data_IF_476757405256
#
_entry.id   IF_476757405256
#
_cell.length_a   1.000
_cell.length_b   1.000
_cell.length_c   1.000
_cell.angle_alpha   90.00
_cell.angle_beta   90.00
_cell.angle_gamma   90.00
#
_symmetry.space_group_name_H-M   'P 1'
#
loop_
_entity.id
_entity.type
_entity.pdbx_description
1 polymer ?
#
# COMPACT_ATOMS: atom_id res chain seq x y z
N UNK A 1 -15.01 44.72 -38.49
CA UNK A 1 -16.11 45.13 -36.81
C UNK A 1 -15.49 43.63 -36.45
N UNK A 2 -15.70 42.57 -36.63
CA UNK A 2 -15.43 41.21 -35.66
C UNK A 2 -13.91 41.27 -35.68
N UNK A 3 -12.76 41.58 -36.36
CA UNK A 3 -11.05 41.37 -35.60
C UNK A 3 -11.24 41.94 -34.87
N UNK A 4 -11.76 43.44 -34.43
CA UNK A 4 -11.66 44.37 -32.89
C UNK A 4 -12.41 43.74 -31.94
N UNK A 5 -13.54 42.85 -32.30
CA UNK A 5 -13.92 42.46 -30.89
C UNK A 5 -13.68 41.12 -30.12
N UNK A 6 -12.54 40.58 -31.10
CA UNK A 6 -11.65 39.30 -30.47
C UNK A 6 -10.54 40.08 -30.12
N UNK A 7 -9.95 40.95 -29.85
CA UNK A 7 -8.61 41.50 -29.80
C UNK A 7 -9.28 42.30 -28.08
N UNK A 8 -10.30 42.52 -27.99
CA UNK A 8 -10.86 43.23 -26.62
C UNK A 8 -11.17 41.88 -25.56
N UNK A 9 -11.58 41.59 -26.34
CA UNK A 9 -12.20 39.80 -25.53
C UNK A 9 -10.82 38.96 -25.47
N UNK A 10 -9.72 39.33 -26.17
CA UNK A 10 -8.71 38.26 -25.41
C UNK A 10 -7.59 39.49 -24.28
N UNK A 11 -8.01 41.00 -24.02
CA UNK A 11 -7.31 41.65 -23.63
C UNK A 11 -7.74 41.52 -22.16
N UNK A 12 -9.02 41.02 -21.50
CA UNK A 12 -9.76 41.08 -20.88
C UNK A 12 -9.61 39.61 -19.73
N UNK A 13 -9.31 38.62 -20.38
CA UNK A 13 -9.04 37.54 -20.14
C UNK A 13 -7.52 37.48 -19.21
N UNK A 14 -6.47 38.17 -19.87
CA UNK A 14 -5.19 38.57 -19.34
C UNK A 14 -4.56 39.26 -18.19
N UNK A 15 -5.61 40.33 -17.95
CA UNK A 15 -5.65 41.55 -16.34
C UNK A 15 -6.84 40.70 -15.59
N UNK A 16 -7.21 39.23 -15.47
CA UNK A 16 -7.64 38.74 -14.18
C UNK A 16 -6.76 37.50 -13.41
N UNK A 17 -5.48 37.83 -13.75
CA UNK A 17 -4.40 36.75 -13.38
C UNK A 17 -3.78 37.04 -12.09
N UNK A 18 -3.64 38.67 -11.64
CA UNK A 18 -2.51 39.26 -10.93
C UNK A 18 -3.81 39.86 -9.73
N UNK A 19 -4.06 39.30 -8.90
CA UNK A 19 -4.90 39.52 -7.09
C UNK A 19 -5.10 38.85 -6.72
N UNK A 20 -4.22 37.13 -5.83
CA UNK A 20 -4.64 37.18 -4.51
C UNK A 20 -3.32 36.33 -3.95
N UNK A 21 -2.42 37.23 -3.67
CA UNK A 21 -1.77 36.45 -3.01
C UNK A 21 -2.25 36.52 -1.65
N UNK A 22 -3.04 35.29 -1.03
CA UNK A 22 -3.15 35.20 0.73
C UNK A 22 -2.10 34.24 0.64
N UNK A 23 -1.14 34.34 1.71
CA UNK A 23 -0.71 33.38 2.70
C UNK A 23 -1.61 32.03 3.00
N UNK A 24 -1.90 31.02 2.95
CA UNK A 24 -2.69 30.11 3.92
C UNK A 24 -1.57 29.06 3.73
N UNK A 25 -1.31 28.08 5.28
CA UNK A 25 -0.43 27.20 4.83
C UNK A 25 -0.35 25.99 4.27
N UNK A 26 0.54 25.74 3.55
CA UNK A 26 0.72 24.69 2.43
C UNK A 26 0.40 23.34 3.64
N UNK A 27 -0.96 22.72 3.22
CA UNK A 27 -1.30 21.25 3.45
C UNK A 27 -1.27 20.32 2.24
N UNK A 28 -0.16 19.52 2.50
CA UNK A 28 0.57 19.03 1.04
C UNK A 28 -1.06 17.99 0.61
N UNK A 29 -1.63 18.50 -0.41
CA UNK A 29 -2.87 17.90 -0.99
C UNK A 29 -2.18 17.70 -2.26
N UNK A 30 -2.18 15.94 -2.06
CA UNK A 30 -2.17 14.88 -3.07
C UNK A 30 -3.40 14.87 -4.15
N UNK A 31 -2.93 15.43 -5.13
CA UNK A 31 -4.15 15.33 -6.65
C UNK A 31 -4.07 14.03 -7.34
N UNK A 32 -5.39 13.48 -7.51
CA UNK A 32 -5.29 12.45 -8.46
C UNK A 32 -4.62 13.37 -9.86
N UNK A 33 -3.72 13.06 -10.78
CA UNK A 33 -3.99 13.59 -12.16
C UNK A 33 -5.01 12.61 -13.13
N UNK A 34 -5.82 13.79 -13.97
CA UNK A 34 -6.90 12.68 -14.41
C UNK A 34 -6.43 12.14 -16.12
N UNK A 35 -5.22 12.44 -16.01
CA UNK A 35 -4.81 11.63 -17.25
C UNK A 35 -4.37 10.36 -17.44
N UNK A 36 -3.43 9.77 -16.16
CA UNK A 36 -3.13 8.86 -16.12
C UNK A 36 -3.81 7.86 -14.93
N UNK A 37 -4.31 8.53 -13.53
CA UNK A 37 -4.61 7.55 -12.47
C UNK A 37 -2.96 7.58 -11.73
N UNK A 38 -2.30 8.65 -12.09
CA UNK A 38 -1.01 8.84 -11.04
C UNK A 38 -1.61 10.24 -10.14
N UNK A 39 -1.06 9.61 -8.78
CA UNK A 39 -1.29 11.46 -7.80
C UNK A 39 -0.24 11.87 -8.19
N UNK A 40 -0.75 13.01 -7.97
CA UNK A 40 0.56 14.60 -7.81
C UNK A 40 0.61 14.79 -6.53
N UNK A 41 1.89 13.83 -6.54
CA UNK A 41 2.98 13.71 -5.10
C UNK A 41 3.95 14.95 -4.59
N UNK A 42 3.21 15.50 -3.26
CA UNK A 42 4.28 16.79 -3.24
C UNK A 42 6.03 16.28 -3.09
N UNK A 43 6.83 17.25 -4.03
CA UNK A 43 7.95 16.96 -4.27
C UNK A 43 8.51 16.44 -2.35
N UNK A 44 9.24 15.91 -2.22
CA UNK A 44 10.01 15.52 -0.66
C UNK A 44 8.63 15.09 0.50
N UNK A 45 7.49 14.31 -0.43
CA UNK A 45 6.52 13.80 1.22
C UNK A 45 7.60 12.96 1.94
N UNK A 46 7.21 12.91 2.85
CA UNK A 46 8.20 12.28 4.73
C UNK A 46 6.97 10.58 4.66
N UNK A 47 7.08 9.81 4.46
CA UNK A 47 6.55 8.45 4.07
C UNK A 47 7.21 7.34 4.99
N UNK A 48 5.84 6.87 6.37
CA UNK A 48 6.63 6.07 6.90
C UNK A 48 6.31 4.57 6.47
N UNK A 49 6.81 3.72 6.77
CA UNK A 49 6.44 1.80 6.02
C UNK A 49 6.15 0.61 7.00
N UNK A 50 6.37 -0.57 6.66
CA UNK A 50 6.19 -1.45 7.89
C UNK A 50 7.75 -1.95 6.86
N UNK A 51 8.38 -1.54 7.46
CA UNK A 51 10.57 -1.99 7.37
C UNK A 51 10.43 -3.29 7.28
N UNK A 52 11.37 -3.72 7.41
CA UNK A 52 12.83 -2.98 7.43
C UNK A 52 13.25 -2.42 5.49
N UNK A 53 14.32 -1.54 5.60
CA UNK A 53 14.18 -1.31 3.80
C UNK A 53 14.32 -2.65 3.32
N UNK A 54 14.32 -2.23 2.02
CA UNK A 54 14.41 -2.79 1.01
C UNK A 54 13.28 -4.79 1.32
N UNK A 55 12.09 -4.37 1.82
CA UNK A 55 10.78 -4.70 1.18
C UNK A 55 9.82 -4.61 0.54
N UNK A 56 8.76 -5.24 0.42
CA UNK A 56 8.25 -5.12 -1.02
C UNK A 56 6.90 -3.74 -0.71
N UNK A 57 7.12 -3.73 0.76
CA UNK A 57 6.69 -2.03 1.11
C UNK A 57 6.98 -1.18 1.37
N UNK A 58 8.09 -0.95 1.05
CA UNK A 58 9.38 -0.05 0.41
C UNK A 58 9.23 0.00 -0.79
N UNK A 59 9.01 -1.33 -1.40
CA UNK A 59 8.82 -0.63 -3.18
C UNK A 59 7.34 -0.63 -3.81
N UNK A 60 6.27 -0.78 -2.94
CA UNK A 60 5.19 -0.03 -2.55
C UNK A 60 4.91 1.18 -2.72
N UNK A 61 6.45 1.87 -1.43
CA UNK A 61 6.04 3.73 -1.36
C UNK A 61 6.85 3.99 -2.15
N UNK A 62 8.00 3.71 -2.71
CA UNK A 62 8.44 3.87 -4.34
C UNK A 62 7.94 4.39 -5.35
N UNK A 63 7.17 2.92 -5.36
CA UNK A 63 6.51 3.17 -6.68
C UNK A 63 5.12 4.59 -6.51
N UNK A 64 4.52 3.95 -5.28
CA UNK A 64 3.65 5.48 -5.46
C UNK A 64 3.72 6.29 -5.28
N UNK A 65 4.68 6.75 -4.32
CA UNK A 65 5.94 8.56 -4.21
C UNK A 65 6.90 8.69 -5.53
N UNK A 66 7.41 7.93 -5.99
CA UNK A 66 8.70 8.03 -7.08
C UNK A 66 9.50 8.28 -5.75
N UNK A 67 10.77 8.40 -6.41
CA UNK A 67 12.01 7.99 -5.93
C UNK A 67 12.34 9.70 -5.03
N UNK A 68 11.68 10.74 -4.85
CA UNK A 68 11.58 11.85 -4.30
C UNK A 68 11.14 12.15 -2.68
N UNK A 69 10.28 10.52 -2.27
CA UNK A 69 9.96 10.82 -0.85
C UNK A 69 11.11 10.72 0.12
N UNK A 70 10.88 11.02 1.33
CA UNK A 70 11.63 10.97 2.52
C UNK A 70 11.35 9.16 2.99
N UNK A 71 11.81 8.46 3.09
CA UNK A 71 11.63 7.14 3.51
C UNK A 71 12.00 6.81 4.44
N UNK A 72 10.78 6.41 5.75
CA UNK A 72 10.98 6.20 7.34
C UNK A 72 10.60 4.93 7.09
N UNK A 73 12.00 3.46 7.62
CA UNK A 73 11.19 2.50 7.84
C UNK A 73 10.58 2.57 9.39
N UNK A 74 9.87 1.48 9.48
CA UNK A 74 9.14 1.13 11.14
C UNK A 74 9.05 -0.47 11.13
N UNK A 75 9.10 -0.34 12.57
CA UNK A 75 9.21 -1.88 13.37
C UNK A 75 7.71 -2.68 13.31
N UNK A 76 6.84 -1.54 13.22
CA UNK A 76 5.43 -2.41 13.32
C UNK A 76 4.37 -1.24 12.02
N UNK A 77 2.95 -1.86 12.39
CA UNK A 77 2.15 -1.42 11.36
C UNK A 77 1.87 -0.25 11.95
N UNK A 78 1.50 -0.12 13.17
CA UNK A 78 1.13 0.56 14.32
C UNK A 78 2.06 1.58 14.51
N UNK A 79 3.07 1.21 14.20
CA UNK A 79 4.50 2.51 14.62
C UNK A 79 4.60 3.33 13.29
N UNK A 80 4.11 2.59 12.34
CA UNK A 80 4.03 3.66 10.89
C UNK A 80 2.99 4.49 10.80
N UNK A 81 1.63 3.92 11.51
CA UNK A 81 0.54 5.01 11.92
C UNK A 81 0.71 5.80 12.57
N UNK A 82 1.60 6.06 13.85
CA UNK A 82 1.63 6.16 14.71
C UNK A 82 2.80 7.59 14.27
N UNK A 83 3.59 7.48 13.20
CA UNK A 83 4.21 8.37 12.72
C UNK A 83 3.73 9.68 11.72
N UNK A 84 2.84 8.87 11.91
CA UNK A 84 1.72 10.01 10.72
C UNK A 84 0.28 11.04 11.50
N UNK A 85 0.07 10.61 12.65
CA UNK A 85 -0.70 10.39 13.79
C UNK A 85 0.10 11.88 14.09
N UNK A 86 1.47 11.83 14.64
CA UNK A 86 2.46 13.18 15.30
C UNK A 86 2.73 13.27 14.36
N UNK A 87 2.68 13.64 13.13
CA UNK A 87 2.86 14.51 12.12
C UNK A 87 4.18 14.23 12.29
N UNK A 88 5.02 13.11 12.28
CA UNK A 88 6.59 12.98 12.11
C UNK A 88 6.40 12.30 10.49
N UNK A 89 5.98 11.90 10.11
CA UNK A 89 5.30 11.56 8.85
C UNK A 89 3.82 12.51 7.97
N UNK A 90 4.05 12.26 6.91
CA UNK A 90 3.28 12.95 5.57
C UNK A 90 1.93 11.86 5.57
N UNK A 91 2.72 10.43 5.37
CA UNK A 91 2.06 9.18 5.09
C UNK A 91 2.26 8.42 5.79
N UNK A 92 1.43 7.07 5.52
CA UNK A 92 2.08 6.19 5.99
C UNK A 92 1.54 4.67 5.08
N UNK A 93 2.69 4.25 4.69
CA UNK A 93 2.46 2.88 3.52
C UNK A 93 2.53 1.30 4.55
N UNK A 94 1.08 0.74 4.55
CA UNK A 94 1.08 -0.73 5.17
C UNK A 94 0.35 -1.70 4.40
N UNK A 95 1.00 -2.88 4.60
CA UNK A 95 0.42 -4.37 3.70
C UNK A 95 -0.86 -4.30 4.43
N UNK A 96 -1.84 -4.52 3.16
CA UNK A 96 -3.18 -4.94 3.47
C UNK A 96 -3.39 -6.55 2.81
N UNK A 97 -3.00 -6.97 2.09
CA UNK A 97 -3.93 -8.27 1.68
C UNK A 97 -2.56 -8.51 0.91
N UNK A 98 -2.45 -10.39 0.85
CA UNK A 98 -1.62 -11.26 -0.14
C UNK A 98 -2.57 -11.73 -0.59
N UNK A 99 -2.52 -12.20 -1.82
CA UNK A 99 -3.18 -13.19 -2.78
C UNK A 99 -2.76 -14.81 -2.35
N UNK A 100 -1.80 -15.12 -1.94
CA UNK A 100 -1.50 -16.41 -1.01
C UNK A 100 -2.03 -16.47 0.26
N UNK A 101 -2.10 -15.46 1.09
CA UNK A 101 -1.64 -15.24 2.54
C UNK A 101 -2.66 -14.79 2.91
N UNK A 102 -3.29 -14.61 2.20
CA UNK A 102 -4.54 -13.83 2.34
C UNK A 102 -4.47 -12.40 3.20
N UNK A 103 -5.52 -11.61 4.32
CA UNK A 103 -5.55 -10.75 4.75
C UNK A 103 -4.30 -10.45 5.59
N UNK A 104 -3.19 -9.89 5.90
CA UNK A 104 -2.34 -9.49 7.01
C UNK A 104 -2.99 -8.62 8.22
N UNK A 105 -3.12 -9.53 9.39
CA UNK A 105 -3.71 -9.12 10.85
C UNK A 105 -3.30 -8.13 11.19
N UNK A 106 -2.52 -7.39 11.31
CA UNK A 106 -2.30 -6.28 11.81
C UNK A 106 -2.93 -5.05 11.40
N UNK A 107 -2.94 -5.12 9.95
CA UNK A 107 -3.49 -3.56 9.37
C UNK A 107 -5.29 -3.58 9.74
N UNK A 108 -6.01 -4.41 9.98
CA UNK A 108 -7.07 -4.43 10.38
C UNK A 108 -7.30 -4.38 11.69
N UNK A 109 -6.46 -4.84 12.43
CA UNK A 109 -6.27 -4.54 14.20
C UNK A 109 -5.90 -2.95 14.42
N UNK A 110 -5.09 -2.57 13.36
CA UNK A 110 -4.66 -0.77 13.76
C UNK A 110 -5.51 -0.21 13.35
N UNK A 111 -5.88 -0.32 12.17
CA UNK A 111 -7.29 1.04 11.32
C UNK A 111 -8.56 0.80 12.01
N UNK A 112 -8.73 -0.47 12.73
CA UNK A 112 -10.18 -0.41 13.83
C UNK A 112 -9.84 0.09 14.80
N UNK A 113 -8.96 0.24 15.80
CA UNK A 113 -8.53 0.96 17.14
C UNK A 113 -7.98 2.38 16.19
N UNK A 114 -7.73 2.95 14.93
CA UNK A 114 -7.32 4.24 15.06
C UNK A 114 -8.02 4.99 14.29
N UNK A 115 -8.15 6.47 15.25
CA UNK A 115 -9.17 7.43 14.59
C UNK A 115 -8.21 8.23 14.10
N UNK A 116 -8.88 9.16 13.28
CA UNK A 116 -8.14 10.42 12.47
C UNK A 116 -7.06 10.05 11.72
N UNK A 117 -7.10 8.84 10.91
CA UNK A 117 -6.15 8.43 9.57
C UNK A 117 -7.88 8.13 8.82
N UNK A 118 -6.83 8.05 7.30
CA UNK A 118 -7.84 8.11 5.83
C UNK A 118 -6.53 7.29 5.11
N UNK A 119 -7.60 5.98 4.72
CA UNK A 119 -7.29 5.84 3.54
C UNK A 119 -7.11 6.30 2.11
N UNK A 120 -5.66 7.02 1.46
CA UNK A 120 -5.84 8.11 0.41
C UNK A 120 -5.32 7.10 -0.57
N UNK A 121 -4.52 6.05 -0.80
CA UNK A 121 -4.10 5.33 -1.76
C UNK A 121 -4.05 3.83 -1.45
N UNK A 122 -4.03 2.97 -3.00
CA UNK A 122 -3.85 1.76 -2.31
C UNK A 122 -3.06 1.26 -4.14
N UNK A 123 -1.82 0.71 -3.50
CA UNK A 123 -0.98 0.32 -4.32
C UNK A 123 -0.71 -1.35 -4.38
N UNK A 124 -1.40 -2.27 -5.74
CA UNK A 124 -0.85 -3.37 -5.67
C UNK A 124 0.01 -3.79 -6.64
N UNK A 125 0.80 -4.47 -5.85
CA UNK A 125 2.14 -5.25 -6.48
C UNK A 125 2.28 -6.19 -6.85
N UNK A 126 2.97 -6.89 -7.95
CA UNK A 126 3.26 -8.08 -8.53
C UNK A 126 4.26 -8.57 -7.43
N UNK A 127 3.98 -10.13 -6.51
CA UNK A 127 4.98 -10.66 -5.45
C UNK A 127 6.14 -11.21 -6.35
N UNK A 128 7.17 -10.91 -7.16
CA UNK A 128 8.29 -11.54 -7.71
C UNK A 128 9.65 -11.85 -6.88
N UNK A 129 9.76 -13.21 -6.27
CA UNK A 129 10.79 -13.76 -6.01
C UNK A 129 12.44 -13.70 -6.37
N UNK A 130 13.22 -12.99 -5.87
CA UNK A 130 14.51 -13.54 -6.45
C UNK A 130 15.66 -13.75 -5.11
N UNK A 131 16.08 -14.88 -6.41
CA UNK A 131 17.44 -15.62 -5.38
C UNK A 131 18.78 -14.63 -5.36
N UNK A 132 19.25 -14.21 -4.73
CA UNK A 132 20.59 -13.46 -4.21
C UNK A 132 21.29 -13.91 -3.35
N UNK A 133 22.85 -13.59 -3.80
CA UNK A 133 23.75 -13.83 -3.11
C UNK A 133 24.62 -12.55 -2.93
N UNK A 134 25.77 -13.04 -2.46
CA UNK A 134 27.24 -12.19 -2.60
C UNK A 134 28.22 -11.86 -3.69
N UNK A 135 28.61 -11.01 -4.32
CA UNK A 135 29.05 -11.42 -5.34
C UNK A 135 30.26 -11.82 -5.69
N UNK A 136 29.81 -12.79 -7.10
CA UNK A 136 30.77 -14.06 -7.33
C UNK A 136 30.53 -15.17 -6.95
N UNK A 137 29.54 -15.19 -6.47
CA UNK A 137 28.27 -16.46 -5.94
C UNK A 137 27.84 -17.01 -7.04
N UNK A 138 28.21 -18.07 -7.44
CA UNK A 138 27.20 -19.07 -8.67
C UNK A 138 25.49 -19.62 -7.92
N UNK A 139 24.76 -20.15 -8.94
CA UNK A 139 23.99 -20.89 -7.82
C UNK A 139 24.48 -22.44 -7.51
N UNK A 140 25.34 -22.96 -8.27
CA UNK A 140 26.07 -24.43 -7.69
C UNK A 140 27.06 -24.09 -6.28
N UNK A 141 27.39 -22.88 -5.53
CA UNK A 141 27.90 -22.30 -4.83
C UNK A 141 27.04 -23.09 -3.60
N UNK A 142 25.51 -22.58 -4.08
CA UNK A 142 24.89 -22.30 -2.84
C UNK A 142 24.16 -23.52 -1.94
N UNK A 143 24.30 -24.00 -0.72
CA UNK A 143 24.19 -25.01 0.36
C UNK A 143 22.77 -24.47 1.31
N UNK A 144 22.28 -22.90 1.22
CA UNK A 144 22.02 -22.36 2.39
C UNK A 144 21.06 -21.59 1.50
N UNK A 145 19.71 -21.60 1.67
CA UNK A 145 18.71 -20.50 1.13
C UNK A 145 17.85 -19.80 2.56
N UNK A 146 18.01 -18.61 2.76
CA UNK A 146 17.55 -17.90 3.60
C UNK A 146 16.77 -17.26 3.40
N UNK A 147 14.95 -17.07 3.79
CA UNK A 147 14.05 -16.06 3.62
C UNK A 147 13.10 -16.31 4.96
N UNK A 148 12.18 -15.48 4.51
CA UNK A 148 10.78 -15.77 5.61
C UNK A 148 10.08 -16.74 5.18
N UNK A 149 9.56 -17.24 6.32
CA UNK A 149 8.70 -18.36 5.89
C UNK A 149 7.37 -18.66 4.75
N UNK A 150 6.68 -17.58 4.71
CA UNK A 150 6.61 -17.52 3.02
C UNK A 150 7.19 -17.31 1.76
N UNK A 151 8.16 -16.77 1.71
CA UNK A 151 9.51 -16.86 0.79
C UNK A 151 9.97 -17.99 0.50
N UNK A 152 9.99 -18.86 1.49
CA UNK A 152 10.65 -20.18 1.05
C UNK A 152 9.60 -21.36 0.70
N UNK A 153 8.57 -20.79 1.09
CA UNK A 153 7.63 -21.39 0.48
C UNK A 153 6.87 -21.11 -1.01
N UNK A 154 6.97 -19.92 -1.00
CA UNK A 154 6.79 -19.60 -2.00
C UNK A 154 8.16 -19.99 -3.36
N UNK A 155 9.28 -20.29 -3.19
CA UNK A 155 10.26 -20.63 -4.04
C UNK A 155 10.38 -22.13 -3.67
N UNK A 156 9.76 -22.56 -3.25
CA UNK A 156 9.86 -24.09 -2.71
C UNK A 156 10.15 -25.24 -3.69
N UNK A 157 9.23 -25.33 -4.98
CA UNK A 157 9.40 -25.73 -6.19
C UNK A 157 10.77 -25.51 -7.13
N UNK A 158 10.75 -23.89 -7.18
CA UNK A 158 12.22 -23.82 -8.23
C UNK A 158 13.62 -23.95 -7.45
N UNK A 159 13.14 -23.97 -6.00
CA UNK A 159 14.39 -24.94 -5.18
C UNK A 159 14.86 -25.79 -4.97
N UNK A 160 13.58 -27.25 -5.30
CA UNK A 160 13.55 -28.44 -5.69
C UNK A 160 14.41 -28.96 -6.82
N UNK A 161 14.15 -28.13 -8.10
CA UNK A 161 14.84 -28.13 -9.34
C UNK A 161 16.11 -28.16 -9.40
N UNK A 162 16.32 -26.72 -9.12
CA UNK A 162 17.52 -25.51 -9.06
C UNK A 162 18.76 -25.92 -7.75
N UNK A 163 18.06 -26.41 -6.63
CA UNK A 163 19.35 -26.23 -5.39
C UNK A 163 18.33 -27.60 -4.47
N UNK A 164 17.96 -29.01 -5.02
CA UNK A 164 17.49 -29.94 -4.49
C UNK A 164 18.21 -30.43 -3.09
N UNK A 165 19.58 -29.84 -2.81
CA UNK A 165 20.72 -30.54 -2.09
C UNK A 165 20.87 -29.53 -0.44
N UNK A 166 19.91 -27.95 -1.11
CA UNK A 166 20.32 -26.84 -0.25
C UNK A 166 19.07 -26.84 0.69
N UNK A 167 19.99 -26.78 2.17
CA UNK A 167 19.26 -26.53 3.63
C UNK A 167 18.45 -24.74 3.39
N UNK A 168 17.53 -25.23 3.70
CA UNK A 168 16.90 -23.56 4.17
C UNK A 168 16.78 -23.20 5.94
N UNK A 169 17.11 -21.64 5.52
CA UNK A 169 17.02 -20.90 6.92
C UNK A 169 15.74 -19.73 7.28
N UNK A 170 14.87 -19.81 7.98
CA UNK A 170 13.88 -19.06 8.71
C UNK A 170 14.48 -17.35 8.97
N UNK A 171 14.18 -16.58 8.18
CA UNK A 171 14.33 -15.51 8.71
C UNK A 171 12.80 -14.68 9.14
N UNK A 172 13.14 -13.28 9.80
CA UNK A 172 11.97 -12.73 10.82
C UNK A 172 11.68 -11.65 9.77
N UNK A 173 12.07 -11.53 8.26
CA UNK A 173 11.75 -11.09 7.11
C UNK A 173 12.73 -11.38 5.77
N UNK A 174 12.46 -11.25 4.71
CA UNK A 174 13.26 -11.48 3.32
C UNK A 174 13.80 -10.58 3.43
N UNK A 175 13.84 -9.06 4.06
CA UNK A 175 14.88 -7.75 3.53
C UNK A 175 16.14 -8.58 4.50
N UNK A 176 15.50 -9.00 5.64
CA UNK A 176 16.52 -9.78 6.69
C UNK A 176 17.32 -11.05 6.51
N UNK A 177 16.86 -11.74 5.29
CA UNK A 177 17.63 -13.10 4.63
C UNK A 177 18.50 -12.05 4.00
N UNK A 178 18.38 -10.56 3.13
CA UNK A 178 19.23 -10.38 2.06
C UNK A 178 20.41 -9.61 3.11
N UNK A 179 20.13 -8.80 3.92
CA UNK A 179 21.15 -8.01 4.76
C UNK A 179 21.61 -9.49 5.87
N UNK A 180 21.69 -10.71 5.82
CA UNK A 180 22.18 -11.87 6.70
C UNK A 180 23.12 -12.08 5.69
N UNK A 181 22.62 -12.74 4.27
CA UNK A 181 23.96 -12.49 3.33
C UNK A 181 24.45 -11.53 2.85
N UNK A 182 24.15 -10.33 3.01
CA UNK A 182 25.42 -9.76 2.90
C UNK A 182 26.27 -9.01 3.85
N UNK A 183 26.08 -9.38 5.33
CA UNK A 183 26.73 -9.43 6.40
C UNK A 183 27.82 -10.40 6.39
N UNK A 184 27.22 -12.06 6.29
CA UNK A 184 27.99 -13.12 6.22
C UNK A 184 29.30 -13.26 5.58
N UNK A 185 29.02 -12.67 4.19
CA UNK A 185 30.26 -12.63 3.17
C UNK A 185 30.43 -14.10 2.74
N UNK A 186 29.20 -15.03 3.01
CA UNK A 186 29.22 -16.37 2.44
C UNK A 186 28.86 -17.00 1.25
N UNK A 187 29.30 -17.27 0.27
CA UNK A 187 29.27 -17.67 -1.30
C UNK A 187 28.42 -18.52 -1.06
N UNK A 188 28.42 -19.50 -0.08
CA UNK A 188 27.45 -20.63 -0.06
C UNK A 188 25.76 -20.72 0.49
N UNK A 189 25.97 -19.01 1.12
CA UNK A 189 24.77 -18.80 1.35
C UNK A 189 23.58 -17.81 0.51
N UNK A 190 22.12 -18.19 0.23
CA UNK A 190 21.43 -17.44 -0.66
C UNK A 190 20.53 -16.66 0.05
N UNK A 191 19.69 -15.33 -0.50
CA UNK A 191 18.71 -15.29 0.01
C UNK A 191 17.19 -15.20 -0.95
N UNK A 192 16.58 -15.24 -0.92
CA UNK A 192 15.05 -15.25 -1.79
C UNK A 192 14.40 -13.64 -0.99
N UNK A 193 14.27 -13.18 -1.36
CA UNK A 193 13.82 -11.36 -0.78
C UNK A 193 13.36 -10.78 -3.03
N UNK A 194 12.96 -9.31 -1.71
CA UNK A 194 12.55 -8.74 -3.03
C UNK A 194 13.18 -8.34 -3.68
N UNK A 195 13.53 -7.90 -4.91
CA UNK A 195 14.28 -7.80 -6.23
C UNK A 195 15.30 -6.18 -5.83
N UNK A 196 14.68 -5.31 -5.50
CA UNK A 196 15.23 -4.19 -4.49
C UNK A 196 16.09 -4.62 -3.44
N UNK A 197 16.06 -5.56 -2.98
CA UNK A 197 16.86 -5.93 -1.74
C UNK A 197 18.30 -6.47 -2.32
N UNK A 198 18.43 -7.03 -3.60
CA UNK A 198 20.20 -6.63 -3.99
C UNK A 198 20.81 -5.79 -4.09
N UNK A 199 20.40 -4.51 -4.99
CA UNK A 199 20.83 -3.54 -4.79
C UNK A 199 21.40 -2.85 -3.99
N UNK A 200 20.41 -2.83 -2.54
CA UNK A 200 20.65 -2.25 -1.46
C UNK A 200 21.43 -3.10 -0.42
N UNK A 201 21.34 -3.69 -0.26
CA UNK A 201 22.77 -5.06 0.61
C UNK A 201 23.98 -5.16 -0.68
N UNK A 202 24.16 -4.76 -1.38
CA UNK A 202 25.14 -4.74 -2.55
C UNK A 202 25.48 -6.22 -2.72
N UNK A 203 24.45 -6.94 -3.39
CA UNK A 203 24.22 -8.32 -3.52
C UNK A 203 23.83 -8.88 -4.87
N UNK A 204 24.24 -9.69 -5.32
CA UNK A 204 24.26 -10.08 -7.00
C UNK A 204 22.77 -11.35 -7.14
N UNK A 205 22.20 -10.63 -7.97
CA UNK A 205 21.09 -11.47 -8.21
C UNK A 205 21.72 -12.84 -9.27
N UNK A 206 21.02 -14.00 -8.60
CA UNK A 206 21.32 -15.52 -8.93
C UNK A 206 20.28 -15.69 -9.98
N UNK A 207 19.13 -15.68 -9.48
CA UNK A 207 18.04 -15.90 -10.38
C UNK A 207 16.77 -14.75 -9.74
N UNK A 208 16.06 -14.56 -10.85
CA UNK A 208 14.69 -14.11 -10.51
C UNK A 208 13.85 -14.80 -10.93
N UNK A 209 12.30 -14.60 -10.43
CA UNK A 209 11.19 -15.13 -11.16
C UNK A 209 11.18 -16.58 -10.15
N UNK A 210 11.87 -17.01 -8.74
CA UNK A 210 11.46 -18.10 -8.21
C UNK A 210 10.82 -17.98 -7.61
N UNK A 211 9.19 -17.52 -7.71
CA UNK A 211 8.13 -17.73 -7.17
C UNK A 211 7.19 -18.90 -7.93
N UNK A 212 6.79 -19.80 -7.44
CA UNK A 212 5.51 -20.86 -7.43
C UNK A 212 4.45 -20.00 -8.67
N UNK A 213 4.02 -18.84 -8.80
CA UNK A 213 2.80 -18.80 -9.27
C UNK A 213 3.30 -16.55 -9.51
N UNK A 214 3.15 -16.19 -11.01
CA UNK A 214 3.30 -15.09 -11.34
C UNK A 214 1.41 -14.38 -10.66
N UNK A 215 0.71 -14.90 -10.11
CA UNK A 215 -0.35 -14.44 -9.85
C UNK A 215 -0.13 -13.84 -8.34
N UNK A 216 0.68 -14.20 -7.89
CA UNK A 216 1.10 -13.91 -6.21
C UNK A 216 1.35 -11.98 -6.36
N UNK A 217 0.11 -11.61 -5.74
CA UNK A 217 0.00 -9.80 -5.69
C UNK A 217 -0.09 -9.48 -4.10
N UNK A 218 0.27 -8.42 -3.75
CA UNK A 218 0.21 -7.90 -2.37
C UNK A 218 -0.34 -6.76 -2.40
N UNK A 219 -1.56 -6.49 -1.98
CA UNK A 219 -2.15 -4.92 -1.93
C UNK A 219 -1.60 -3.90 -0.36
N UNK A 220 -1.03 -2.52 -0.74
CA UNK A 220 -0.91 -1.95 0.51
C UNK A 220 -1.75 -0.43 0.19
N UNK A 221 -2.46 -0.06 1.83
CA UNK A 221 -2.82 0.93 2.13
C UNK A 221 -2.13 2.47 1.56
N UNK A 222 -2.16 3.41 1.84
CA UNK A 222 -1.55 4.69 2.20
C UNK A 222 -2.35 5.30 2.50
N UNK A 223 -1.94 5.86 3.83
CA UNK A 223 -2.23 6.34 4.65
C UNK A 223 -1.96 7.78 5.10
N UNK A 224 -3.51 8.66 5.49
CA UNK A 224 -3.08 9.67 5.69
C UNK A 224 -3.41 10.77 6.86
N UNK A 225 -3.39 11.75 7.81
CA UNK A 225 -4.29 12.48 8.49
C UNK A 225 -5.30 13.35 7.71
N UNK A 226 -4.77 13.93 6.26
CA UNK A 226 -5.93 14.25 5.87
C UNK A 226 -6.44 13.64 4.47
N UNK A 227 -7.70 13.72 4.70
CA UNK A 227 -8.83 13.15 3.18
C UNK A 227 -8.39 13.33 2.22
N UNK A 228 -8.42 12.30 0.85
CA UNK A 228 -8.65 13.10 -0.11
C UNK A 228 -9.96 14.09 -0.53
N UNK A 229 -10.06 14.66 -1.04
CA UNK A 229 -11.66 15.64 -1.72
C UNK A 229 -11.39 15.72 -3.02
N UNK A 230 -11.36 14.48 -4.14
CA UNK A 230 -11.75 14.58 -4.92
C UNK A 230 -13.01 13.86 -5.89
N UNK A 231 -13.52 14.24 -6.88
CA UNK A 231 -15.00 13.51 -6.93
C UNK A 231 -14.61 12.11 -8.06
N UNK A 232 -13.55 11.94 -8.86
CA UNK A 232 -12.80 10.99 -9.50
C UNK A 232 -12.37 9.70 -8.36
N UNK A 233 -12.64 9.73 -7.03
CA UNK A 233 -11.81 8.61 -6.59
C UNK A 233 -12.91 7.40 -6.46
N UNK A 234 -12.80 6.01 -6.63
CA UNK A 234 -13.30 5.24 -7.37
C UNK A 234 -13.92 4.11 -6.40
N UNK A 235 -12.82 3.91 -5.22
CA UNK A 235 -13.07 3.20 -3.99
C UNK A 235 -12.75 3.63 -2.63
N UNK A 236 -13.73 3.15 -1.84
CA UNK A 236 -13.77 3.53 -0.59
C UNK A 236 -13.52 2.04 1.06
N UNK A 237 -13.08 2.85 1.82
CA UNK A 237 -12.57 1.85 2.85
C UNK A 237 -13.76 2.15 4.17
N UNK A 238 -14.28 1.35 4.84
CA UNK A 238 -14.95 1.96 5.84
C UNK A 238 -14.89 0.65 6.96
N UNK A 239 -14.97 0.78 8.37
CA UNK A 239 -15.07 -0.06 9.30
C UNK A 239 -16.61 0.08 9.38
N UNK A 240 -16.87 -1.57 10.05
CA UNK A 240 -18.32 -2.25 10.83
C UNK A 240 -17.86 -2.27 12.05
N UNK A 241 -18.70 -2.65 13.29
CA UNK A 241 -18.18 -2.79 13.95
C UNK A 241 -19.94 -3.82 14.66
N UNK A 242 -20.07 -5.04 14.41
CA UNK A 242 -21.43 -5.28 14.76
C UNK A 242 -21.25 -6.80 14.84
N UNK A 243 -22.44 -7.59 15.25
CA UNK A 243 -23.20 -8.78 14.89
C UNK A 243 -22.56 -9.83 14.15
N UNK A 244 -22.28 -10.54 14.04
CA UNK A 244 -21.92 -11.27 12.28
C UNK A 244 -23.49 -11.38 11.58
N UNK A 245 -24.46 -11.31 12.11
CA UNK A 245 -25.48 -11.67 11.37
C UNK A 245 -26.22 -9.99 11.10
N UNK A 246 -25.71 -9.52 11.27
CA UNK A 246 -26.08 -7.88 10.87
C UNK A 246 -25.04 -7.31 9.31
N UNK A 247 -24.39 -8.38 8.98
CA UNK A 247 -23.37 -7.62 8.05
C UNK A 247 -23.56 -8.21 6.96
N UNK A 248 -24.81 -8.89 6.48
CA UNK A 248 -25.67 -8.75 5.50
C UNK A 248 -26.31 -7.42 4.96
N UNK A 249 -26.96 -7.23 6.15
CA UNK A 249 -28.01 -5.92 6.09
C UNK A 249 -27.04 -4.51 5.96
N UNK A 250 -25.88 -4.90 6.42
CA UNK A 250 -24.85 -3.67 6.11
C UNK A 250 -24.40 -3.54 4.24
N UNK A 251 -24.19 -4.71 4.14
CA UNK A 251 -23.75 -4.71 2.76
C UNK A 251 -25.32 -4.83 2.01
N UNK A 252 -26.26 -4.96 2.15
CA UNK A 252 -27.37 -4.47 1.05
C UNK A 252 -27.49 -3.16 1.13
N UNK A 253 -27.15 -2.63 2.18
CA UNK A 253 -27.58 -0.97 2.05
C UNK A 253 -26.61 -0.03 1.73
N UNK A 254 -25.26 -0.78 1.37
CA UNK A 254 -24.10 -0.29 0.75
C UNK A 254 -24.58 -0.33 -0.93
N UNK A 255 -25.32 -1.71 -1.30
CA UNK A 255 -25.43 -1.60 -2.90
C UNK A 255 -26.44 -0.70 -2.93
N UNK A 256 -27.90 -0.37 -1.87
CA UNK A 256 -28.78 0.85 -2.40
C UNK A 256 -28.21 1.92 -2.32
N UNK A 257 -27.09 2.07 -1.70
CA UNK A 257 -26.57 3.57 -1.84
C UNK A 257 -25.61 3.76 -2.40
N UNK A 258 -25.59 2.56 -3.66
CA UNK A 258 -24.72 2.59 -5.68
C UNK A 258 -23.65 2.48 -5.14
N UNK A 259 -23.28 1.57 -4.38
CA UNK A 259 -21.87 1.20 -4.19
C UNK A 259 -21.22 -0.47 -4.10
N UNK A 260 -20.77 -0.64 -5.00
CA UNK A 260 -20.37 -2.51 -5.34
C UNK A 260 -19.61 -2.54 -3.98
N UNK A 261 -19.48 -4.15 -3.47
CA UNK A 261 -18.60 -4.19 -3.06
C UNK A 261 -17.59 -5.14 -3.39
N UNK A 262 -16.14 -4.92 -2.95
CA UNK A 262 -14.87 -5.25 -3.25
C UNK A 262 -13.87 -6.31 -2.67
N UNK A 263 -14.10 -5.98 -1.05
CA UNK A 263 -13.57 -6.79 -0.23
C UNK A 263 -14.07 -7.10 1.02
N UNK A 264 -13.84 -7.78 2.20
CA UNK A 264 -13.97 -7.69 3.85
C UNK A 264 -12.99 -8.52 4.18
N UNK A 265 -12.48 -8.05 5.39
CA UNK A 265 -11.76 -8.58 6.16
C UNK A 265 -12.29 -8.52 7.58
N UNK A 266 -12.18 -9.38 8.56
CA UNK A 266 -12.65 -9.19 9.63
C UNK A 266 -11.97 -9.74 10.81
N UNK A 267 -12.33 -9.44 12.28
CA UNK A 267 -11.51 -9.52 13.41
C UNK A 267 -12.19 -9.46 14.34
N UNK A 268 -12.06 -10.54 15.33
CA UNK A 268 -12.68 -10.58 16.64
C UNK A 268 -12.82 -8.99 17.52
N UNK A 269 -14.40 -8.67 17.70
CA UNK A 269 -14.08 -7.89 18.30
C UNK A 269 -13.57 -7.74 19.89
N UNK A 270 -13.70 -8.86 20.23
CA UNK A 270 -13.35 -9.06 21.59
C UNK A 270 -14.18 -9.08 23.32
N UNK A 271 -15.18 -8.14 22.91
CA UNK A 271 -16.38 -8.18 23.88
C UNK A 271 -16.98 -9.35 24.36
N UNK A 272 -17.53 -9.73 22.56
CA UNK A 272 -18.36 -11.02 23.27
C UNK A 272 -18.11 -12.18 21.79
N UNK A 273 -18.58 -13.23 22.11
CA UNK A 273 -18.76 -14.03 20.96
C UNK A 273 -19.61 -14.25 20.11
N UNK A 274 -19.47 -13.93 18.47
CA UNK A 274 -20.65 -13.14 17.52
C UNK A 274 -20.35 -11.99 17.30
N UNK A 275 -19.78 -11.43 17.93
CA UNK A 275 -18.93 -9.68 17.26
C UNK A 275 -18.19 -9.37 16.82
N UNK A 276 -18.00 -8.36 15.56
CA UNK A 276 -16.69 -8.81 14.84
C UNK A 276 -16.60 -7.12 14.25
N UNK A 277 -15.92 -6.60 14.16
CA UNK A 277 -14.91 -5.58 13.64
C UNK A 277 -14.61 -5.80 11.80
N UNK A 278 -15.19 -5.33 11.14
CA UNK A 278 -14.83 -5.79 9.66
C UNK A 278 -14.73 -4.30 9.20
N UNK A 279 -13.28 -4.67 8.03
CA UNK A 279 -12.73 -3.36 7.14
C UNK A 279 -13.59 -3.92 5.78
N UNK A 280 -14.53 -3.20 5.23
CA UNK A 280 -15.33 -2.98 4.47
C UNK A 280 -14.84 -2.41 3.05
N UNK A 281 -14.24 -2.88 1.58
CA UNK A 281 -13.84 -2.02 0.71
C UNK A 281 -14.94 -1.55 -0.45
N UNK A 282 -15.31 -0.96 -0.88
CA UNK A 282 -16.55 -0.68 -1.66
C UNK A 282 -15.86 0.16 -2.55
N UNK A 283 -16.55 0.12 -4.06
CA UNK A 283 -16.13 1.15 -5.08
C UNK A 283 -17.26 1.74 -6.22
N UNK A 284 -17.26 2.61 -6.74
CA UNK A 284 -18.12 2.83 -7.67
C UNK A 284 -17.44 3.61 -8.61
N UNK A 285 -17.53 3.01 -9.82
CA UNK A 285 -17.05 2.99 -11.17
C UNK A 285 -16.96 4.51 -12.02
N UNK A 286 -17.95 5.32 -11.42
CA UNK A 286 -18.66 6.70 -11.89
C UNK A 286 -17.73 7.52 -10.31
N UNK A 287 -17.17 7.28 -9.69
CA UNK A 287 -16.85 8.00 -8.66
C UNK A 287 -17.64 8.42 -7.55
N UNK A 288 -16.94 8.16 -6.05
CA UNK A 288 -17.55 8.40 -4.98
C UNK A 288 -18.08 9.78 -4.75
N UNK A 289 -19.15 10.13 -4.39
CA UNK A 289 -19.33 11.18 -4.07
C UNK A 289 -20.11 11.86 -2.75
N UNK A 290 -19.62 12.97 -2.47
CA UNK A 290 -20.31 13.03 -1.09
C UNK A 290 -21.69 12.64 -0.43
N UNK A 291 -22.31 12.73 -1.31
CA UNK A 291 -24.24 11.99 -1.71
C UNK A 291 -23.74 10.33 -0.78
N UNK A 292 -22.59 9.83 -1.87
CA UNK A 292 -22.60 8.47 -1.45
C UNK A 292 -21.95 8.34 0.20
N UNK A 293 -20.66 9.27 0.80
CA UNK A 293 -20.52 8.94 1.97
C UNK A 293 -21.52 9.74 2.94
N UNK A 294 -22.68 10.81 2.42
CA UNK A 294 -23.61 10.73 3.54
C UNK A 294 -24.64 9.87 3.70
N UNK A 295 -24.68 8.38 2.64
CA UNK A 295 -25.77 7.65 2.49
C UNK A 295 -25.07 6.61 3.52
N UNK A 296 -24.03 6.61 3.37
CA UNK A 296 -22.81 5.90 4.55
C UNK A 296 -22.82 6.29 5.65
N UNK A 297 -22.41 7.52 6.11
CA UNK A 297 -22.86 8.35 7.19
C UNK A 297 -24.27 7.83 8.23
N UNK A 298 -25.06 7.54 7.41
CA UNK A 298 -26.43 7.29 7.87
C UNK A 298 -26.76 5.63 8.67
N UNK A 299 -25.56 4.80 8.25
CA UNK A 299 -25.72 3.51 8.86
C UNK A 299 -24.67 3.83 10.06
N UNK A 300 -25.29 3.64 11.01
CA UNK A 300 -24.84 4.04 12.52
C UNK A 300 -23.27 2.90 13.23
N UNK A 301 -23.61 1.55 12.41
CA UNK A 301 -22.69 0.55 12.30
C UNK A 301 -21.28 0.87 11.32
N UNK A 302 -21.17 2.35 10.50
CA UNK A 302 -20.01 2.47 9.88
C UNK A 302 -19.43 3.88 10.63
N UNK A 303 -18.12 3.13 10.13
CA UNK A 303 -16.82 4.78 10.56
C UNK A 303 -16.66 4.71 9.04
N UNK A 304 -16.39 5.92 8.24
CA UNK A 304 -15.60 5.88 6.98
C UNK A 304 -14.32 6.20 7.37
N UNK A 305 -12.89 5.66 6.46
CA UNK A 305 -12.00 6.11 6.54
C UNK A 305 -11.24 6.12 5.37
N UNK A 306 -11.84 6.83 4.47
CA UNK A 306 -11.65 7.66 2.94
C UNK A 306 -11.72 6.77 1.91
N UNK A 307 -11.60 7.80 0.45
CA UNK A 307 -12.19 7.18 -0.58
C UNK A 307 -10.01 7.58 -2.04
N UNK A 308 -10.26 6.65 -2.33
CA UNK A 308 -8.80 6.72 -2.90
C UNK A 308 -9.18 5.92 -4.85
N UNK A 309 -8.12 5.83 -5.06
CA UNK A 309 -7.97 5.41 -6.27
C UNK A 309 -6.97 4.63 -6.25
N UNK A 310 -7.21 2.74 -6.68
CA UNK A 310 -6.11 1.93 -6.95
C UNK A 310 -5.07 1.92 -8.14
N UNK A 311 -4.05 2.44 -7.82
CA UNK A 311 -2.36 1.85 -8.74
C UNK A 311 -2.12 0.45 -8.66
N UNK A 312 -1.97 -0.04 -10.30
CA UNK A 312 -1.31 -1.37 -10.42
C UNK A 312 -0.04 -1.00 -11.02
N UNK A 313 1.03 -1.80 -10.39
CA UNK A 313 2.14 -1.93 -11.62
C UNK A 313 2.52 -3.21 -11.95
#
# INVERSE_FOLDING_TARGET
MIKKLIAEILTVILMLQTAACGSFGAGNDVVPDSSSGSYQITENASVSYLGPAGTYTEEATKFFFSEKAVLKPEETVNDAIEMVLTGNADYAVIPQENTLGGAVVNYVDALVKTEGIYVVGEVVLPINQTLMGIPGATIEDIQTVCSHAQGLTQSAEWRKEHLPDAETQEMASTAAAASFVAETGDKTIAAVAAPGAAELYGLSVLAENVQITDANKTRFYVLSTTELNSKQLTNAVLVASCEANRIDEIIVKLHEAGLEFVTIHDRPEGSQLGKYNYIIEVENASGITDSHIKKIAAISELRYLGRFNVIEK
#
